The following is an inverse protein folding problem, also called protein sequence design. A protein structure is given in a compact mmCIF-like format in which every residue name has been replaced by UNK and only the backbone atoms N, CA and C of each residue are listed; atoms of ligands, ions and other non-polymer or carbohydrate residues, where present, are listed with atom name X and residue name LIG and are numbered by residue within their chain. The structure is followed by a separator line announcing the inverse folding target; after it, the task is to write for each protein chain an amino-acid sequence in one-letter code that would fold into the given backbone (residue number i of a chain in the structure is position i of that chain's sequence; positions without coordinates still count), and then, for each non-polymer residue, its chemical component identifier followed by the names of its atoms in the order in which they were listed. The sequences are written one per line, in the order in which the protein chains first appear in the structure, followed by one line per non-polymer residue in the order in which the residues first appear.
data_IF_386892784093
#
_entry.id   IF_386892784093
#
_cell.length_a   1.000
_cell.length_b   1.000
_cell.length_c   1.000
_cell.angle_alpha   90.00
_cell.angle_beta   90.00
_cell.angle_gamma   90.00
#
_symmetry.space_group_name_H-M   'P 1'
#
loop_
_entity.id
_entity.type
_entity.pdbx_description
1 polymer ?
#
# COMPACT_ATOMS: atom_id res chain seq x y z
N UNK A 1 -0.49 -49.21 -22.74
CA UNK A 1 0.79 -48.90 -23.35
C UNK A 1 0.76 -47.50 -23.65
N UNK A 2 1.19 -46.62 -23.93
CA UNK A 2 1.81 -45.55 -25.19
C UNK A 2 0.13 -44.97 -25.56
N UNK A 3 0.22 -43.80 -26.03
CA UNK A 3 0.50 -42.65 -25.65
C UNK A 3 0.07 -41.21 -27.15
N UNK A 4 0.57 -40.30 -26.69
CA UNK A 4 0.58 -39.02 -27.67
C UNK A 4 -0.97 -37.83 -27.83
N UNK A 5 -0.58 -37.19 -27.54
CA UNK A 5 -1.16 -35.38 -27.77
C UNK A 5 -1.64 -35.70 -29.33
N UNK A 6 -2.49 -34.52 -29.85
CA UNK A 6 -2.33 -33.12 -30.30
C UNK A 6 -3.52 -32.88 -31.06
N UNK A 7 -3.94 -31.33 -30.27
CA UNK A 7 -3.64 -30.07 -30.68
C UNK A 7 -5.38 -29.66 -31.57
N UNK A 8 -6.27 -28.52 -31.15
CA UNK A 8 -7.02 -28.31 -31.33
C UNK A 8 -6.50 -26.67 -31.22
N UNK A 9 -6.13 -26.19 -32.11
CA UNK A 9 -6.00 -24.62 -32.43
C UNK A 9 -7.13 -23.94 -32.54
N UNK A 10 -7.71 -23.11 -31.31
CA UNK A 10 -8.59 -22.00 -31.96
C UNK A 10 -8.53 -21.03 -32.45
N UNK A 11 -8.82 -20.60 -33.07
CA UNK A 11 -8.50 -19.62 -34.39
C UNK A 11 -9.43 -18.34 -33.66
N UNK A 12 -8.98 -17.09 -33.47
CA UNK A 12 -9.93 -15.85 -32.71
C UNK A 12 -10.34 -15.21 -34.35
N UNK A 13 -11.67 -15.72 -34.73
CA UNK A 13 -12.12 -15.33 -36.24
C UNK A 13 -12.64 -13.57 -35.94
N UNK A 14 -11.83 -12.86 -36.39
CA UNK A 14 -12.27 -11.63 -36.35
C UNK A 14 -13.62 -11.66 -36.94
N UNK A 15 -15.02 -11.14 -36.67
CA UNK A 15 -15.96 -10.69 -37.41
C UNK A 15 -16.05 -9.32 -37.68
N UNK A 16 -15.69 -9.24 -39.00
CA UNK A 16 -16.02 -8.04 -40.07
C UNK A 16 -17.77 -8.04 -40.48
N UNK A 17 -18.65 -7.01 -40.36
CA UNK A 17 -19.90 -7.30 -40.47
C UNK A 17 -20.25 -5.61 -40.58
N UNK A 18 -20.78 -6.09 -41.95
CA UNK A 18 -21.24 -4.58 -42.95
C UNK A 18 -21.64 -3.86 -42.54
N UNK A 19 -21.48 -2.56 -42.72
CA UNK A 19 -23.12 -1.92 -42.44
C UNK A 19 -23.93 -1.17 -43.45
N UNK A 20 -24.78 -1.84 -42.99
CA UNK A 20 -26.35 -1.10 -43.88
C UNK A 20 -27.23 -0.49 -43.27
N UNK A 21 -27.59 1.08 -43.87
CA UNK A 21 -28.64 1.70 -43.08
C UNK A 21 -30.11 1.08 -42.83
N UNK A 22 -30.74 1.32 -41.57
CA UNK A 22 -32.37 1.97 -41.47
C UNK A 22 -32.64 2.04 -39.95
N UNK A 23 -33.15 2.74 -38.99
CA UNK A 23 -33.97 2.64 -38.04
C UNK A 23 -33.65 3.50 -36.99
N UNK A 24 -34.51 4.47 -36.57
CA UNK A 24 -34.29 5.32 -35.30
C UNK A 24 -34.47 4.67 -34.21
N UNK A 25 -33.63 4.91 -33.43
CA UNK A 25 -33.25 4.59 -32.21
C UNK A 25 -32.15 5.41 -31.57
N UNK A 26 -31.94 6.70 -30.32
CA UNK A 26 -30.60 7.05 -30.17
C UNK A 26 -30.67 6.17 -28.89
N UNK A 27 -29.92 5.34 -28.84
CA UNK A 27 -28.98 5.03 -27.65
C UNK A 27 -27.31 5.14 -28.13
N UNK A 28 -26.66 5.95 -27.38
CA UNK A 28 -25.54 6.46 -27.50
C UNK A 28 -24.66 5.53 -26.88
N UNK A 29 -23.37 4.54 -27.12
CA UNK A 29 -22.71 3.65 -26.74
C UNK A 29 -21.35 4.11 -26.21
N UNK A 30 -21.26 3.82 -24.87
CA UNK A 30 -19.92 4.24 -23.86
C UNK A 30 -18.89 5.26 -24.74
N UNK A 31 -18.85 6.04 -23.63
CA UNK A 31 -18.19 7.24 -23.44
C UNK A 31 -16.83 6.74 -22.65
N UNK A 32 -15.94 6.09 -23.54
CA UNK A 32 -15.05 5.38 -22.98
C UNK A 32 -13.93 6.78 -22.02
N UNK A 33 -14.23 7.17 -20.82
CA UNK A 33 -13.64 8.10 -20.02
C UNK A 33 -12.11 8.18 -20.49
N UNK A 34 -11.82 9.45 -20.59
CA UNK A 34 -10.72 9.29 -20.70
C UNK A 34 -9.69 9.38 -19.56
N UNK A 35 -8.72 8.32 -19.84
CA UNK A 35 -7.23 8.43 -19.27
C UNK A 35 -6.86 9.24 -18.08
N UNK A 36 -7.25 9.56 -17.05
CA UNK A 36 -6.87 10.38 -16.35
C UNK A 36 -5.54 10.77 -16.37
N UNK A 37 -4.90 12.19 -16.45
CA UNK A 37 -3.79 12.50 -16.61
C UNK A 37 -2.84 12.18 -15.45
N UNK A 38 -3.75 11.40 -14.32
CA UNK A 38 -2.69 10.82 -12.82
C UNK A 38 -3.23 9.30 -13.16
N UNK A 39 -2.23 8.46 -12.73
CA UNK A 39 -2.63 7.30 -12.25
C UNK A 39 -3.82 7.25 -10.83
N UNK A 40 -4.79 6.50 -11.23
CA UNK A 40 -5.57 6.20 -9.91
C UNK A 40 -4.76 5.47 -8.52
N UNK A 41 -3.66 4.60 -8.92
CA UNK A 41 -2.88 3.63 -7.32
C UNK A 41 -2.27 5.78 -7.05
N UNK A 42 -1.94 6.52 -7.60
CA UNK A 42 -1.38 7.79 -6.66
C UNK A 42 -2.78 8.45 -5.76
N UNK A 43 -4.06 8.29 -6.04
CA UNK A 43 -4.89 9.02 -4.82
C UNK A 43 -5.65 7.83 -4.02
N UNK A 44 -5.10 6.54 -4.12
CA UNK A 44 -5.49 5.62 -2.80
C UNK A 44 -4.49 5.06 -1.61
N UNK A 45 -4.73 4.36 -0.62
CA UNK A 45 -3.92 4.14 0.11
C UNK A 45 -2.99 3.21 -0.60
N UNK A 46 -1.64 3.49 0.44
CA UNK A 46 -0.48 1.98 -0.46
C UNK A 46 -0.62 0.84 0.40
N UNK A 47 -0.99 0.98 1.35
CA UNK A 47 -1.21 -0.26 2.38
C UNK A 47 -2.42 -0.77 2.65
N UNK A 48 -2.44 -1.82 2.31
CA UNK A 48 -3.52 -3.01 2.17
C UNK A 48 -3.38 -4.13 2.48
N UNK A 49 -4.49 -4.34 3.78
CA UNK A 49 -4.50 -5.91 4.54
C UNK A 49 -5.76 -6.62 4.41
N UNK A 50 -5.38 -8.15 4.28
CA UNK A 50 -6.78 -9.00 4.50
C UNK A 50 -6.35 -10.01 5.38
N UNK A 51 -7.22 -9.90 6.16
CA UNK A 51 -7.14 -10.86 7.62
C UNK A 51 -9.13 -10.65 8.21
N UNK A 52 -9.48 -11.65 9.05
CA UNK A 52 -10.61 -11.63 9.95
C UNK A 52 -10.37 -11.22 10.98
N UNK A 53 -9.20 -10.66 11.32
CA UNK A 53 -9.25 -9.88 12.60
C UNK A 53 -9.01 -11.10 13.94
N UNK A 54 -9.23 -12.15 13.54
CA UNK A 54 -8.63 -13.07 14.48
C UNK A 54 -8.19 -14.86 14.24
N UNK A 55 -6.88 -14.99 14.51
CA UNK A 55 -6.06 -15.99 14.22
C UNK A 55 -4.79 -14.69 13.93
N UNK A 56 -3.73 -15.48 13.92
CA UNK A 56 -2.78 -15.06 13.86
C UNK A 56 -2.20 -15.05 11.96
N UNK A 57 -2.70 -14.65 11.35
CA UNK A 57 -2.93 -14.97 10.02
C UNK A 57 -2.79 -13.45 9.35
N UNK A 58 -2.18 -12.75 8.43
CA UNK A 58 -2.43 -11.85 7.37
C UNK A 58 -2.05 -11.73 5.74
N UNK A 59 -2.59 -11.42 5.03
CA UNK A 59 -2.15 -10.83 3.44
C UNK A 59 -2.05 -9.35 3.58
N UNK A 60 -0.76 -8.79 3.65
CA UNK A 60 -0.58 -7.17 3.68
C UNK A 60 0.40 -7.15 2.05
N UNK A 61 -0.42 -6.20 1.96
CA UNK A 61 -0.08 -5.53 -0.09
C UNK A 61 0.82 -3.84 0.48
N UNK A 62 1.74 -3.66 -0.22
CA UNK A 62 2.34 -2.31 -0.21
C UNK A 62 2.25 -2.34 -1.60
N UNK A 63 1.54 -1.59 -2.73
CA UNK A 63 1.33 -1.23 -3.79
C UNK A 63 1.75 0.40 -4.13
N UNK A 64 2.62 0.50 -5.23
CA UNK A 64 3.02 1.33 -5.94
C UNK A 64 1.94 2.10 -6.72
N UNK A 65 2.41 3.69 -7.27
CA UNK A 65 1.93 4.66 -8.13
C UNK A 65 1.51 4.48 -9.27
N UNK A 66 2.36 3.31 -9.71
CA UNK A 66 2.20 2.94 -10.95
C UNK A 66 1.19 0.90 -10.66
N UNK A 67 0.93 0.56 -9.77
CA UNK A 67 -0.22 -0.66 -9.21
C UNK A 67 1.17 -1.63 -9.69
N UNK A 68 2.15 -1.62 -9.67
CA UNK A 68 2.80 -2.26 -8.99
C UNK A 68 2.94 -2.59 -7.13
N UNK A 69 3.36 -4.07 -6.83
CA UNK A 69 3.54 -4.37 -5.56
C UNK A 69 3.85 -5.12 -5.20
N UNK A 70 4.33 -4.90 -3.94
CA UNK A 70 5.02 -6.49 -2.80
C UNK A 70 3.93 -6.44 -1.92
N UNK A 71 4.37 -7.79 -1.20
CA UNK A 71 3.33 -7.87 -0.36
C UNK A 71 3.47 -9.91 0.19
N UNK A 72 3.02 -9.87 1.61
CA UNK A 72 3.27 -10.64 2.52
C UNK A 72 2.30 -11.33 3.24
N UNK A 73 2.09 -12.89 2.52
CA UNK A 73 1.02 -13.35 3.56
C UNK A 73 2.11 -14.49 4.64
N UNK A 74 0.89 -14.38 5.74
CA UNK A 74 1.60 -14.92 6.67
C UNK A 74 0.44 -16.06 7.72
N UNK A 75 -0.01 -17.31 8.22
CA UNK A 75 -0.39 -17.71 8.76
C UNK A 75 0.23 -18.47 10.11
N UNK A 76 0.65 -18.35 11.25
CA UNK A 76 1.12 -18.63 12.22
C UNK A 76 0.69 -19.79 13.43
N UNK A 77 0.95 -21.56 12.80
CA UNK A 77 -0.39 -22.29 13.51
C UNK A 77 0.94 -22.99 14.43
N UNK A 78 0.92 -22.04 15.52
CA UNK A 78 2.06 -22.27 16.95
C UNK A 78 1.73 -23.40 17.41
N UNK A 79 0.35 -24.61 17.39
CA UNK A 79 0.05 -26.04 17.63
C UNK A 79 0.57 -26.44 16.89
N UNK A 80 0.73 -26.44 15.89
CA UNK A 80 1.40 -27.51 14.51
C UNK A 80 3.04 -27.68 15.43
N UNK A 81 3.30 -28.55 15.72
CA UNK A 81 4.53 -28.71 16.14
C UNK A 81 5.13 -29.94 16.00
N UNK A 82 6.36 -30.52 15.65
CA UNK A 82 6.59 -31.82 15.55
C UNK A 82 8.62 -31.92 15.86
N UNK A 83 9.10 -32.93 15.19
CA UNK A 83 10.49 -33.23 15.56
C UNK A 83 11.42 -32.08 14.83
N UNK A 84 12.19 -31.26 15.82
CA UNK A 84 13.24 -30.40 15.54
C UNK A 84 12.22 -28.92 14.79
N UNK A 85 10.99 -28.54 15.49
CA UNK A 85 10.33 -27.62 15.13
C UNK A 85 9.26 -27.87 16.67
N UNK A 86 9.65 -27.32 17.90
CA UNK A 86 8.96 -27.51 18.72
C UNK A 86 7.83 -26.29 18.87
N UNK A 87 8.16 -24.79 18.14
CA UNK A 87 7.93 -23.75 18.25
C UNK A 87 6.24 -23.31 17.44
N UNK A 88 6.16 -24.52 16.70
CA UNK A 88 4.67 -24.06 15.80
C UNK A 88 5.58 -24.21 14.49
N UNK A 89 4.24 -24.14 13.49
CA UNK A 89 4.50 -24.14 12.03
C UNK A 89 4.27 -22.62 11.43
N UNK A 90 4.60 -21.95 10.75
CA UNK A 90 4.12 -21.15 10.04
C UNK A 90 4.02 -20.86 8.12
N UNK A 91 3.02 -20.80 7.64
CA UNK A 91 2.54 -20.70 6.47
C UNK A 91 3.08 -19.26 6.30
N UNK A 92 3.56 -19.14 4.43
CA UNK A 92 3.98 -17.75 4.48
C UNK A 92 3.95 -17.51 2.66
N UNK A 93 3.83 -16.56 2.39
CA UNK A 93 4.02 -16.22 0.91
C UNK A 93 4.86 -14.74 0.88
N UNK A 94 6.19 -14.66 0.39
CA UNK A 94 6.82 -13.00 -0.10
C UNK A 94 6.08 -13.09 -1.98
N UNK A 95 5.48 -12.16 -2.18
CA UNK A 95 5.12 -11.76 -3.00
C UNK A 95 5.38 -10.65 -3.78
N UNK A 96 5.71 -10.67 -5.00
CA UNK A 96 5.66 -9.30 -5.89
C UNK A 96 4.60 -9.11 -7.21
N UNK A 97 4.58 -8.09 -7.53
CA UNK A 97 2.84 -8.18 -9.13
C UNK A 97 2.76 -6.90 -9.88
N UNK A 98 1.76 -6.73 -10.47
CA UNK A 98 1.14 -5.64 -11.15
C UNK A 98 -0.17 -5.94 -11.50
N UNK A 99 -0.99 -4.78 -11.24
CA UNK A 99 -2.19 -4.79 -11.47
C UNK A 99 -2.49 -3.73 -12.72
N UNK A 100 -2.93 -3.54 -13.27
CA UNK A 100 -3.27 -2.67 -14.49
C UNK A 100 -3.98 -1.81 -13.79
N UNK A 101 -3.82 -0.59 -14.78
CA UNK A 101 -4.69 0.71 -14.42
C UNK A 101 -6.38 0.57 -14.03
N UNK A 102 -6.48 1.44 -12.83
CA UNK A 102 -7.99 0.87 -12.41
C UNK A 102 -8.78 1.82 -13.31
N UNK A 103 -9.73 0.89 -14.00
CA UNK A 103 -10.85 1.73 -14.90
C UNK A 103 -11.83 1.45 -14.26
N UNK A 104 -12.76 3.07 -14.03
CA UNK A 104 -13.77 3.33 -13.10
C UNK A 104 -14.82 2.81 -14.11
N UNK A 105 -16.09 2.33 -13.56
CA UNK A 105 -17.24 1.84 -14.34
C UNK A 105 -18.60 2.54 -13.19
N UNK A 106 -17.91 2.43 -11.78
CA UNK A 106 -19.18 3.09 -11.19
C UNK A 106 -18.91 4.14 -10.66
N UNK A 107 -19.55 5.21 -9.65
CA UNK A 107 -19.33 5.96 -8.78
C UNK A 107 -18.11 5.39 -7.97
N UNK A 108 -17.87 4.53 -7.27
CA UNK A 108 -17.18 3.59 -5.99
C UNK A 108 -16.76 2.75 -6.62
N UNK A 109 -16.93 2.51 -7.65
CA UNK A 109 -15.50 1.28 -8.70
C UNK A 109 -15.57 1.04 -9.23
N UNK A 110 -14.02 0.51 -10.06
CA UNK A 110 -12.79 0.30 -10.28
C UNK A 110 -12.50 -0.80 -10.41
N UNK A 111 -12.59 -1.54 -12.15
CA UNK A 111 -12.17 -2.65 -12.51
C UNK A 111 -10.72 -3.27 -12.79
N UNK A 112 -10.04 -3.90 -12.20
CA UNK A 112 -8.42 -3.89 -12.76
C UNK A 112 -7.81 -5.43 -12.75
N UNK A 113 -7.45 -5.78 -13.65
CA UNK A 113 -6.78 -7.28 -13.46
C UNK A 113 -5.30 -6.89 -13.24
N UNK A 114 -5.19 -7.90 -12.92
CA UNK A 114 -3.37 -8.64 -12.27
C UNK A 114 -2.35 -9.37 -13.35
N UNK A 115 -2.02 -8.59 -13.58
CA UNK A 115 -1.21 -8.81 -15.16
C UNK A 115 0.35 -9.71 -15.10
N UNK A 116 0.39 -9.73 -13.20
CA UNK A 116 2.12 -9.68 -13.22
C UNK A 116 1.80 -10.68 -11.46
N UNK A 117 2.03 -11.85 -11.37
CA UNK A 117 2.00 -12.43 -10.24
C UNK A 117 3.78 -13.21 -9.75
N UNK A 118 4.63 -13.02 -9.02
CA UNK A 118 5.64 -13.77 -8.77
C UNK A 118 5.49 -13.91 -7.37
N UNK A 119 6.12 -15.23 -6.83
CA UNK A 119 6.21 -15.69 -5.55
C UNK A 119 7.45 -16.42 -5.17
N UNK A 120 7.95 -15.83 -4.49
CA UNK A 120 9.21 -16.76 -3.48
C UNK A 120 9.41 -17.99 -3.01
N UNK A 121 9.65 -18.66 -3.39
CA UNK A 121 10.02 -20.36 -2.99
C UNK A 121 8.79 -21.24 -4.06
N UNK A 122 8.75 -22.61 -3.54
CA UNK A 122 7.91 -23.26 -4.14
C UNK A 122 6.91 -24.00 -3.06
N UNK A 123 5.31 -23.55 -3.50
CA UNK A 123 4.68 -24.26 -2.78
C UNK A 123 4.84 -25.62 -1.85
N UNK A 124 4.77 -25.61 -1.10
CA UNK A 124 4.47 -27.27 0.44
C UNK A 124 6.42 -27.19 0.77
N UNK A 125 7.22 -26.45 0.29
CA UNK A 125 8.46 -26.50 0.41
C UNK A 125 8.50 -26.01 1.87
N UNK A 126 9.66 -26.35 3.17
CA UNK A 126 9.57 -25.92 4.44
C UNK A 126 11.13 -26.17 4.77
N UNK A 127 11.24 -25.05 5.69
CA UNK A 127 12.65 -25.20 6.43
C UNK A 127 12.43 -24.87 7.98
N UNK A 128 13.27 -25.29 8.62
CA UNK A 128 13.65 -25.17 9.92
C UNK A 128 14.20 -24.14 10.30
N UNK A 129 13.84 -22.93 11.55
CA UNK A 129 14.89 -22.27 12.01
C UNK A 129 13.97 -21.58 12.95
N UNK A 130 15.51 -22.23 13.88
CA UNK A 130 14.79 -21.44 15.50
C UNK A 130 14.04 -22.22 15.99
N UNK A 131 13.77 -23.26 15.39
CA UNK A 131 12.62 -24.49 16.30
C UNK A 131 11.08 -23.92 15.62
N UNK A 132 11.25 -23.33 14.71
CA UNK A 132 9.91 -22.82 13.66
C UNK A 132 9.75 -23.56 12.50
N UNK A 133 8.56 -24.02 12.38
CA UNK A 133 8.57 -24.79 10.78
C UNK A 133 7.74 -23.53 10.23
N UNK A 134 8.51 -23.38 8.63
CA UNK A 134 8.42 -21.93 7.82
C UNK A 134 7.82 -23.22 6.60
N UNK A 135 6.82 -23.01 6.02
CA UNK A 135 6.35 -23.62 4.73
C UNK A 135 5.52 -22.64 3.74
N UNK A 136 6.50 -22.51 2.60
CA UNK A 136 5.96 -21.90 1.70
C UNK A 136 4.39 -21.96 1.25
N UNK A 137 4.06 -20.96 1.20
CA UNK A 137 2.03 -21.59 0.52
C UNK A 137 2.20 -20.41 -0.86
N UNK A 138 0.95 -20.23 -1.36
CA UNK A 138 0.01 -19.17 -1.97
C UNK A 138 -0.01 -17.72 -1.51
N UNK A 139 -0.28 -16.83 -1.93
CA UNK A 139 -0.45 -15.37 -1.50
C UNK A 139 -1.81 -15.62 -1.35
N UNK A 140 -2.56 -16.08 -0.17
CA UNK A 140 -4.02 -15.69 0.25
C UNK A 140 -4.83 -14.66 -0.16
N UNK A 141 -6.00 -14.88 -0.87
CA UNK A 141 -6.17 -13.37 -1.14
C UNK A 141 -5.80 -13.13 -2.57
N UNK A 142 -5.07 -13.13 -3.17
CA UNK A 142 -4.27 -12.67 -4.23
C UNK A 142 -4.77 -13.91 -5.30
N UNK A 143 -4.41 -14.50 -4.73
CA UNK A 143 -4.35 -16.22 -5.97
C UNK A 143 -5.81 -16.46 -5.98
N UNK A 144 -6.29 -17.32 -7.19
CA UNK A 144 -7.49 -17.84 -7.16
C UNK A 144 -8.27 -17.36 -8.10
N UNK A 145 -8.52 -15.71 -8.52
CA UNK A 145 -8.43 -15.12 -9.48
C UNK A 145 -7.40 -13.89 -9.98
N UNK A 146 -7.72 -13.49 -11.79
CA UNK A 146 -7.22 -12.32 -12.13
C UNK A 146 -7.80 -11.14 -12.09
N UNK A 147 -8.84 -10.95 -11.99
CA UNK A 147 -9.65 -10.01 -11.91
C UNK A 147 -10.09 -9.45 -10.29
N UNK A 148 -10.06 -8.17 -10.34
CA UNK A 148 -10.22 -7.01 -9.27
C UNK A 148 -11.27 -6.08 -9.09
N UNK A 149 -11.83 -5.52 -7.97
CA UNK A 149 -13.22 -4.37 -7.91
C UNK A 149 -12.43 -3.80 -6.87
N UNK A 150 -11.59 -2.51 -7.02
CA UNK A 150 -11.46 -1.25 -6.28
C UNK A 150 -12.04 -0.86 -6.14
N UNK A 151 -13.16 -0.66 -4.42
CA UNK A 151 -13.83 0.30 -4.12
C UNK A 151 -13.46 1.35 -2.99
N UNK A 152 -14.35 2.49 -3.03
CA UNK A 152 -13.40 3.76 -2.80
C UNK A 152 -14.55 4.14 -1.74
N UNK A 153 -14.59 4.63 -0.86
CA UNK A 153 -15.42 5.29 0.41
C UNK A 153 -16.64 6.01 -0.24
N UNK A 154 -17.47 5.17 0.60
CA UNK A 154 -19.04 5.71 -0.05
C UNK A 154 -19.89 4.40 -0.81
N UNK A 155 -19.27 3.19 -1.13
CA UNK A 155 -20.00 2.33 -1.79
C UNK A 155 -20.73 1.44 -1.05
N UNK A 156 -22.27 1.56 -1.33
CA UNK A 156 -22.86 1.02 -0.68
C UNK A 156 -22.90 -0.68 -0.02
N UNK A 157 -23.24 -1.09 1.41
CA UNK A 157 -22.93 -2.41 1.46
C UNK A 157 -24.07 -3.54 0.56
N UNK A 158 -25.14 -2.58 0.51
CA UNK A 158 -25.76 -3.21 -0.16
C UNK A 158 -25.54 -3.79 -1.41
N UNK A 159 -24.47 -3.61 -2.06
CA UNK A 159 -24.31 -3.34 -3.77
C UNK A 159 -22.97 -4.28 -3.96
N UNK A 160 -22.33 -4.96 -2.76
CA UNK A 160 -21.43 -5.57 -1.96
C UNK A 160 -21.87 -6.84 -1.96
N UNK A 161 -20.95 -8.16 -2.45
CA UNK A 161 -21.38 -9.61 -2.00
C UNK A 161 -21.37 -9.37 -0.47
N UNK A 162 -22.49 -10.57 0.33
CA UNK A 162 -22.16 -10.47 2.11
C UNK A 162 -20.56 -11.09 2.52
N UNK A 163 -19.74 -12.08 1.66
CA UNK A 163 -18.25 -12.36 1.87
C UNK A 163 -17.12 -11.41 1.89
N UNK A 164 -17.44 -10.71 0.66
CA UNK A 164 -16.36 -9.34 0.94
C UNK A 164 -17.44 -8.57 1.91
N UNK A 165 -18.20 -7.91 2.52
CA UNK A 165 -18.82 -7.20 3.21
C UNK A 165 -18.02 -7.79 4.46
N UNK A 166 -18.15 -9.32 4.71
CA UNK A 166 -18.14 -9.89 6.31
C UNK A 166 -16.13 -9.39 6.28
N UNK A 167 -15.43 -9.81 5.02
CA UNK A 167 -14.30 -8.99 5.51
C UNK A 167 -13.63 -7.69 5.75
N UNK A 168 -14.38 -6.63 4.84
CA UNK A 168 -14.02 -5.07 4.88
C UNK A 168 -14.57 -5.07 6.76
N UNK A 169 -16.21 -5.19 6.97
CA UNK A 169 -16.21 -5.35 8.16
C UNK A 169 -15.66 -6.10 9.49
N UNK A 170 -14.76 -7.04 9.28
CA UNK A 170 -13.92 -7.03 10.35
C UNK A 170 -13.06 -7.06 10.63
N UNK A 171 -11.89 -5.91 9.40
CA UNK A 171 -10.88 -5.14 9.99
C UNK A 171 -10.91 -3.94 9.68
N UNK A 172 -12.40 -3.26 9.97
CA UNK A 172 -12.67 -2.04 9.94
C UNK A 172 -13.36 -1.37 11.44
N UNK A 173 -13.72 -2.49 11.92
CA UNK A 173 -13.67 -2.22 13.51
C UNK A 173 -15.15 -1.49 14.01
N UNK A 174 -15.93 -1.82 14.01
CA UNK A 174 -17.20 -1.49 14.68
C UNK A 174 -18.29 -0.51 13.97
N UNK A 175 -17.89 0.45 13.13
CA UNK A 175 -18.61 1.53 12.97
C UNK A 175 -19.68 1.03 12.12
N UNK A 176 -21.28 0.77 12.22
CA UNK A 176 -22.11 0.44 11.60
C UNK A 176 -23.00 1.62 10.68
N UNK A 177 -22.42 1.17 9.76
CA UNK A 177 -22.33 2.13 8.24
C UNK A 177 -23.58 0.77 7.37
N UNK A 178 -24.26 1.97 6.71
CA UNK A 178 -24.68 1.28 5.39
C UNK A 178 -24.09 1.57 4.25
N UNK A 179 -22.48 2.18 4.26
CA UNK A 179 -21.49 2.13 3.28
C UNK A 179 -20.24 1.80 3.44
N UNK A 180 -19.18 1.35 2.92
CA UNK A 180 -17.60 1.74 3.21
C UNK A 180 -17.52 2.60 3.10
N UNK A 181 -16.21 2.87 4.44
CA UNK A 181 -16.05 4.17 4.97
C UNK A 181 -14.28 4.06 4.84
N UNK A 182 -13.77 2.93 3.76
CA UNK A 182 -12.33 3.03 3.38
C UNK A 182 -12.32 2.45 2.10
N UNK A 183 -11.12 2.46 1.54
CA UNK A 183 -10.66 2.22 0.13
C UNK A 183 -10.76 0.67 0.21
N UNK A 184 -10.97 -0.14 -0.75
CA UNK A 184 -10.90 -1.82 0.06
C UNK A 184 -10.31 -2.55 -1.55
N UNK A 185 -10.01 -3.45 -1.94
CA UNK A 185 -9.85 -4.18 -3.04
C UNK A 185 -10.04 -5.76 -2.92
N UNK A 186 -11.21 -6.08 -3.60
CA UNK A 186 -12.20 -7.08 -3.60
C UNK A 186 -11.09 -8.15 -4.79
N UNK A 187 -10.61 -9.70 -4.77
CA UNK A 187 -10.85 -10.45 -5.75
C UNK A 187 -11.76 -10.93 -6.12
N UNK A 188 -12.59 -10.74 -7.61
CA UNK A 188 -13.60 -11.10 -7.25
C UNK A 188 -14.16 -12.31 -7.87
N UNK A 189 -13.25 -13.37 -7.91
CA UNK A 189 -13.35 -14.77 -7.38
C UNK A 189 -13.80 -15.63 -6.43
N UNK A 190 -13.15 -14.95 -5.45
CA UNK A 190 -12.74 -15.66 -4.28
C UNK A 190 -13.38 -14.95 -3.18
N UNK A 191 -13.73 -13.44 -3.52
CA UNK A 191 -15.05 -12.35 -2.67
C UNK A 191 -13.78 -12.06 -1.80
N UNK A 192 -12.05 -12.82 -1.57
CA UNK A 192 -11.44 -12.06 -0.57
C UNK A 192 -11.59 -10.33 -0.98
N UNK A 193 -11.46 -9.74 0.42
CA UNK A 193 -11.61 -8.16 0.78
C UNK A 193 -10.01 -7.78 1.53
N UNK A 194 -9.19 -6.96 0.61
CA UNK A 194 -8.72 -6.32 1.48
C UNK A 194 -8.77 -4.82 1.68
N UNK A 195 -8.82 -4.44 2.80
CA UNK A 195 -8.89 -3.12 3.24
C UNK A 195 -7.32 -2.46 3.49
N UNK A 196 -8.23 -0.98 2.66
CA UNK A 196 -7.06 -0.09 2.32
C UNK A 196 -6.85 0.76 3.75
N UNK A 197 -5.47 0.72 4.65
CA UNK A 197 -5.43 1.61 5.56
C UNK A 197 -4.87 3.14 4.95
N UNK A 198 -5.16 3.99 4.97
CA UNK A 198 -4.78 5.25 4.67
C UNK A 198 -3.36 5.35 5.64
N UNK A 199 -2.40 5.79 4.61
CA UNK A 199 -1.51 6.11 5.07
C UNK A 199 -1.35 6.69 5.98
N UNK A 200 -0.61 6.29 7.16
CA UNK A 200 -0.59 6.82 8.57
C UNK A 200 0.95 8.09 7.91
N UNK A 201 0.45 8.62 7.11
CA UNK A 201 1.10 10.17 6.98
C UNK A 201 0.29 11.21 7.60
N UNK A 202 0.40 10.88 8.40
CA UNK A 202 -0.22 12.19 9.19
C UNK A 202 -0.27 11.92 10.66
N UNK A 203 -0.56 10.82 11.41
CA UNK A 203 -1.16 10.24 12.90
C UNK A 203 0.04 9.61 13.81
N UNK A 204 0.83 8.74 13.25
CA UNK A 204 2.38 8.37 13.81
C UNK A 204 3.30 9.16 14.23
N UNK A 205 3.62 9.91 12.50
CA UNK A 205 4.47 11.03 12.02
C UNK A 205 4.47 11.94 12.79
N UNK A 206 3.12 12.69 13.20
CA UNK A 206 3.77 13.33 13.97
C UNK A 206 3.76 13.84 15.27
N UNK A 207 4.30 12.48 15.51
CA UNK A 207 5.04 12.93 16.89
C UNK A 207 6.22 12.31 16.80
N UNK A 208 6.87 12.14 15.73
CA UNK A 208 7.64 11.37 14.89
C UNK A 208 8.74 12.60 14.30
N UNK A 209 8.46 13.43 13.36
CA UNK A 209 8.75 14.65 12.22
C UNK A 209 8.02 16.09 12.60
N UNK A 210 8.60 16.82 12.17
CA UNK A 210 7.79 18.01 12.23
C UNK A 210 7.20 18.38 11.01
N UNK A 211 7.89 18.16 9.56
CA UNK A 211 7.85 17.82 8.21
C UNK A 211 8.30 16.83 8.06
N UNK A 212 7.82 15.70 7.79
CA UNK A 212 8.33 14.67 7.14
C UNK A 212 8.87 14.56 5.61
N UNK A 213 7.95 14.98 5.01
CA UNK A 213 8.22 15.98 3.92
C UNK A 213 9.73 16.99 3.28
N UNK A 214 10.28 16.89 4.35
CA UNK A 214 11.42 18.56 4.18
C UNK A 214 12.99 17.57 3.69
N UNK A 215 12.55 16.64 3.28
CA UNK A 215 14.22 15.59 2.33
C UNK A 215 13.50 15.83 1.10
N UNK A 216 12.23 15.97 0.83
CA UNK A 216 11.61 15.81 -0.29
C UNK A 216 10.53 16.40 -1.66
N UNK A 217 10.62 17.42 -0.42
CA UNK A 217 9.32 18.60 -1.12
C UNK A 217 9.62 19.72 -0.38
N UNK A 218 8.97 21.00 -1.31
CA UNK A 218 9.48 22.32 -0.88
C UNK A 218 8.79 22.61 0.22
N UNK A 219 8.86 23.47 1.66
CA UNK A 219 7.81 24.10 1.93
C UNK A 219 7.26 25.32 1.76
N UNK A 220 6.06 25.07 1.94
CA UNK A 220 5.29 26.69 1.50
C UNK A 220 4.56 27.15 2.81
N UNK A 221 4.04 28.66 2.93
CA UNK A 221 3.62 29.22 3.82
C UNK A 221 2.35 28.54 4.28
N UNK A 222 1.68 27.44 3.74
CA UNK A 222 0.53 26.57 4.08
C UNK A 222 1.01 25.80 5.22
N UNK A 223 2.15 25.35 4.99
CA UNK A 223 2.63 24.25 5.57
C UNK A 223 3.47 24.66 7.29
N UNK A 224 3.24 26.35 7.17
CA UNK A 224 4.07 26.87 8.81
C UNK A 224 2.78 27.72 9.17
N UNK A 225 1.34 27.47 8.69
CA UNK A 225 0.25 28.61 8.96
C UNK A 225 0.52 27.99 10.40
N UNK A 226 0.06 28.82 11.58
CA UNK A 226 -0.09 28.39 12.81
C UNK A 226 0.58 28.49 13.73
N UNK A 227 1.93 28.13 13.12
CA UNK A 227 3.15 27.25 13.87
C UNK A 227 4.14 28.28 14.51
N UNK A 228 4.08 27.94 15.98
CA UNK A 228 5.15 28.84 16.36
C UNK A 228 6.48 28.80 16.46
N UNK A 229 7.00 30.07 16.19
CA UNK A 229 8.68 30.35 16.73
C UNK A 229 9.64 29.32 16.88
N UNK A 230 8.97 28.80 17.89
CA UNK A 230 9.65 27.30 18.79
C UNK A 230 9.49 26.07 17.58
N UNK A 231 8.14 26.03 17.06
CA UNK A 231 8.10 24.78 16.14
C UNK A 231 8.92 24.52 14.88
N UNK A 232 8.60 26.15 14.54
CA UNK A 232 9.79 26.03 13.23
C UNK A 232 10.96 26.13 13.64
N UNK A 233 11.85 26.25 15.02
CA UNK A 233 13.31 26.43 14.98
C UNK A 233 13.19 25.05 15.43
N UNK A 234 12.28 24.28 15.75
CA UNK A 234 13.06 22.55 15.68
C UNK A 234 12.46 22.06 14.36
N UNK A 235 11.47 22.20 13.84
CA UNK A 235 11.64 22.19 11.79
C UNK A 235 13.34 22.07 11.27
N UNK A 236 13.67 22.96 11.50
CA UNK A 236 15.27 23.48 10.97
C UNK A 236 16.25 22.56 11.47
N UNK A 237 16.26 22.19 12.88
CA UNK A 237 16.75 21.47 13.54
C UNK A 237 16.69 20.30 13.18
N UNK A 238 15.27 19.26 12.80
CA UNK A 238 15.48 18.14 12.14
C UNK A 238 15.97 18.00 10.95
N UNK A 239 15.57 19.19 10.26
CA UNK A 239 16.70 18.85 9.08
C UNK A 239 17.95 18.70 9.11
N UNK A 240 18.71 19.27 10.13
CA UNK A 240 19.94 19.03 10.92
C UNK A 240 20.18 17.55 11.10
N UNK A 241 18.94 17.62 11.89
CA UNK A 241 19.30 16.13 12.70
C UNK A 241 19.35 15.00 12.00
N UNK A 242 18.40 15.06 10.67
CA UNK A 242 18.73 13.92 9.77
C UNK A 242 19.74 13.53 9.47
N UNK A 243 20.59 14.66 9.86
CA UNK A 243 22.40 14.63 9.42
C UNK A 243 22.95 14.08 10.43
N UNK A 244 22.65 13.81 11.53
CA UNK A 244 23.59 14.05 12.95
C UNK A 244 23.89 14.68 13.59
N UNK A 245 23.41 15.67 13.34
CA UNK A 245 23.97 16.91 14.42
C UNK A 245 23.75 16.81 15.83
N UNK A 246 24.75 17.04 16.28
CA UNK A 246 24.36 16.54 18.19
C UNK A 246 23.99 17.97 18.57
N UNK A 247 23.10 17.74 19.60
CA UNK A 247 22.62 19.46 20.08
C UNK A 247 23.24 19.67 21.46
N UNK A 248 23.24 20.83 21.80
CA UNK A 248 23.81 21.16 23.18
C UNK A 248 22.87 21.49 23.98
N UNK A 249 21.73 22.25 23.44
CA UNK A 249 20.52 22.41 24.85
C UNK A 249 19.85 21.11 25.04
N UNK A 250 19.54 21.17 26.15
CA UNK A 250 18.95 19.59 26.91
C UNK A 250 17.96 18.86 26.23
N UNK A 251 17.22 20.34 26.20
CA UNK A 251 15.64 20.34 25.41
C UNK A 251 15.75 19.39 24.40
N UNK A 252 16.52 20.22 23.56
CA UNK A 252 16.79 19.81 22.14
C UNK A 252 16.84 18.54 21.67
N UNK A 253 18.29 18.26 22.62
CA UNK A 253 18.97 16.84 22.47
C UNK A 253 17.87 15.48 22.79
N UNK A 254 17.20 15.81 24.04
CA UNK A 254 16.06 15.28 24.99
C UNK A 254 14.88 15.12 23.95
N UNK A 255 14.29 15.98 22.95
CA UNK A 255 13.31 15.92 21.84
C UNK A 255 14.05 14.85 20.52
N UNK A 256 15.19 15.40 19.93
CA UNK A 256 15.50 14.20 19.02
C UNK A 256 15.74 13.18 19.74
N UNK A 257 16.56 12.53 20.40
CA UNK A 257 16.84 11.13 21.22
C UNK A 257 15.54 10.49 21.13
N UNK A 258 14.76 10.84 21.66
CA UNK A 258 13.14 10.37 21.37
C UNK A 258 12.56 10.04 20.38
N UNK A 259 13.34 10.18 19.30
CA UNK A 259 13.16 9.96 17.61
C UNK A 259 13.79 8.36 17.44
N UNK A 260 12.99 7.86 16.53
CA UNK A 260 13.41 6.48 16.67
C UNK A 260 14.64 6.29 15.45
N UNK A 261 14.26 7.74 14.62
CA UNK A 261 15.25 7.67 13.20
C UNK A 261 16.52 8.77 13.13
N UNK A 262 16.90 8.97 15.19
CA UNK A 262 17.55 10.11 14.91
C UNK A 262 18.96 9.79 15.17
N UNK A 263 20.03 9.37 14.57
CA UNK A 263 21.22 8.97 14.60
C UNK A 263 22.36 10.20 14.91
N UNK A 264 23.33 11.11 16.54
CA UNK A 264 23.75 11.91 16.32
C UNK A 264 24.95 10.91 15.88
N UNK A 265 25.44 12.04 14.93
CA UNK A 265 27.47 11.96 14.77
C UNK A 265 28.17 12.48 15.46
N UNK A 266 29.04 12.07 16.30
CA UNK A 266 30.41 12.76 17.12
C UNK A 266 31.19 13.45 16.19
N UNK A 267 31.20 14.57 16.46
CA UNK A 267 32.31 15.61 15.57
C UNK A 267 32.12 16.14 14.20
N UNK A 268 30.89 16.25 13.88
CA UNK A 268 30.22 16.73 12.60
C UNK A 268 29.59 17.67 12.84
N UNK A 269 30.31 18.75 11.71
CA UNK A 269 29.87 19.90 12.15
C UNK A 269 29.04 20.54 11.37
N UNK A 270 28.43 21.64 11.14
CA UNK A 270 27.10 22.02 10.93
C UNK A 270 27.56 22.25 9.74
N UNK A 271 28.52 23.22 9.25
CA UNK A 271 29.22 23.24 7.51
C UNK A 271 29.55 22.03 7.04
N UNK A 272 29.63 20.75 7.46
CA UNK A 272 29.93 19.51 7.03
C UNK A 272 28.28 18.90 6.87
N UNK A 273 27.46 19.20 7.78
CA UNK A 273 25.87 18.68 7.14
C UNK A 273 25.70 19.56 6.17
N UNK A 274 25.50 20.97 6.07
CA UNK A 274 24.99 21.65 5.31
C UNK A 274 25.41 21.62 3.58
N UNK A 275 27.19 20.96 3.49
CA UNK A 275 27.37 20.43 2.87
C UNK A 275 26.69 19.42 2.01
N UNK A 276 26.27 18.17 3.07
CA UNK A 276 25.33 17.10 2.42
C UNK A 276 24.14 17.68 2.36
N UNK A 277 23.79 18.64 2.52
CA UNK A 277 21.69 19.02 2.33
C UNK A 277 21.88 18.74 0.94
N UNK A 278 20.67 18.10 0.30
CA UNK A 278 19.94 18.69 -0.89
C UNK A 278 19.07 19.28 -1.36
N UNK A 279 18.66 19.52 -2.50
CA UNK A 279 17.94 21.00 -2.92
C UNK A 279 17.09 21.56 -2.02
N UNK A 280 15.77 20.23 -2.01
CA UNK A 280 14.81 20.59 -0.82
C UNK A 280 15.42 21.21 0.48
N UNK A 281 16.11 20.42 1.48
CA UNK A 281 16.70 20.15 2.47
C UNK A 281 17.32 21.79 2.78
N UNK A 282 18.19 22.46 1.70
CA UNK A 282 18.79 23.79 1.65
C UNK A 282 17.80 24.96 1.11
N UNK A 283 16.34 24.45 0.44
CA UNK A 283 15.60 25.39 0.48
C UNK A 283 14.72 25.66 1.52
N UNK A 284 14.44 24.39 2.12
CA UNK A 284 13.89 24.46 3.54
C UNK A 284 13.96 25.35 4.45
N UNK A 285 14.91 25.13 4.72
CA UNK A 285 15.91 25.91 5.83
C UNK A 285 16.35 27.45 5.24
N UNK A 286 16.38 27.56 4.20
CA UNK A 286 16.31 28.72 4.12
C UNK A 286 14.77 29.62 3.91
N UNK A 287 13.90 29.06 3.50
CA UNK A 287 12.46 29.55 4.05
C UNK A 287 12.09 29.28 5.56
N UNK A 288 12.08 28.63 5.97
CA UNK A 288 11.72 28.85 7.55
C UNK A 288 12.80 29.65 8.05
N UNK A 289 14.05 29.90 8.03
CA UNK A 289 14.70 31.20 8.85
C UNK A 289 14.30 32.13 8.76
N UNK A 290 13.40 32.37 7.60
CA UNK A 290 12.45 34.07 7.09
C UNK A 290 11.36 34.06 8.60
N UNK A 291 11.25 32.89 9.08
CA UNK A 291 9.96 33.16 10.18
C UNK A 291 10.09 32.93 11.61
N UNK A 292 11.77 33.30 11.55
CA UNK A 292 12.48 33.08 12.98
C UNK A 292 12.64 34.50 13.61
#
# INVERSE_FOLDING_TARGET
MKGRRCVAVFCMTAMLLSVNEMGAGSWKQGELVVAAEDSMWKEIPEYFVFSSGVGAWATELQVEDDGSFTGVYHDSEMGDTGDGYPNGTVYFCNFSGKFTEPLRFDKCMYEMDLEELETEGTEGESYIENGVRYVYSEPYGISGGTQFTLYTPGQPYEMVSEDFAWWVRSSSGSQETDYLTCYAICNAATQDGFVGYENQEGEDREDEYIFAQSDHEYLNEQDIIGKSKETIQQAINEIYARHGRVFQKSDVAAYFASKSWYYPIQEKTDDQIVAEFNSYEKANVDFLAKYL
#
